data_IF_703534048180
#
_entry.id   IF_703534048180
#
_cell.length_a   1.000
_cell.length_b   1.000
_cell.length_c   1.000
_cell.angle_alpha   90.00
_cell.angle_beta   90.00
_cell.angle_gamma   90.00
#
_symmetry.space_group_name_H-M   'P 1'
#
loop_
_entity.id
_entity.type
_entity.pdbx_description
1 polymer ?
#
# COMPACT_ATOMS: atom_id res chain seq x y z
N UNK A 1 5.55 -21.52 4.87
CA UNK A 1 4.21 -22.09 4.36
C UNK A 1 2.88 -20.99 3.73
N UNK A 2 2.42 -20.90 2.98
CA UNK A 2 1.59 -19.91 2.08
C UNK A 2 0.59 -20.39 2.73
N UNK A 3 -0.09 -18.65 2.98
CA UNK A 3 -1.13 -18.59 4.50
C UNK A 3 -2.12 -19.04 3.11
N UNK A 4 -2.89 -19.68 4.41
CA UNK A 4 -4.57 -20.31 3.21
C UNK A 4 -5.45 -19.31 3.04
N UNK A 5 -5.13 -18.15 3.41
CA UNK A 5 -6.40 -16.97 3.19
C UNK A 5 -4.97 -15.69 3.11
N UNK A 6 -5.00 -14.82 2.01
CA UNK A 6 -4.62 -13.60 1.95
C UNK A 6 -4.98 -12.31 2.51
N UNK A 7 -5.02 -11.63 2.97
CA UNK A 7 -5.64 -10.64 3.63
C UNK A 7 -4.77 -8.55 3.10
N UNK A 8 -5.49 -8.45 2.09
CA UNK A 8 -5.14 -7.00 1.29
C UNK A 8 -5.78 -6.27 2.42
N UNK A 9 -4.76 -5.18 2.48
CA UNK A 9 -5.11 -3.85 2.68
C UNK A 9 -4.61 -2.34 2.13
N UNK A 10 -5.94 -1.53 1.73
CA UNK A 10 -5.56 -0.19 1.02
C UNK A 10 -5.79 0.61 2.38
N UNK A 11 -4.77 1.79 2.54
CA UNK A 11 -4.86 2.51 3.49
C UNK A 11 -4.37 3.96 2.89
N UNK A 12 -5.47 5.23 3.57
CA UNK A 12 -5.24 6.35 3.07
C UNK A 12 -6.22 7.27 1.71
N UNK A 13 -6.25 7.72 1.28
CA UNK A 13 -7.10 8.85 1.31
C UNK A 13 -7.43 7.81 0.07
N UNK A 14 -9.22 7.81 0.20
CA UNK A 14 -9.92 6.97 -0.95
C UNK A 14 -10.33 7.91 -1.97
N UNK A 15 -9.52 7.83 -2.99
CA UNK A 15 -9.61 8.63 -4.35
C UNK A 15 -9.24 7.80 -5.21
N UNK A 16 -8.99 8.99 -7.03
CA UNK A 16 -8.69 7.78 -8.51
C UNK A 16 -7.10 7.62 -7.97
N UNK A 17 -6.82 8.98 -8.17
CA UNK A 17 -5.20 9.29 -8.18
C UNK A 17 -4.40 8.12 -7.06
N UNK A 18 -5.16 7.85 -6.01
CA UNK A 18 -4.70 6.89 -5.73
C UNK A 18 -4.76 5.13 -5.71
N UNK A 19 -5.54 5.15 -6.37
CA UNK A 19 -6.28 3.86 -7.25
C UNK A 19 -6.87 3.14 -6.62
N UNK A 20 -7.71 3.69 -5.93
CA UNK A 20 -8.46 2.79 -4.54
C UNK A 20 -9.58 1.63 -5.60
N UNK A 21 -10.10 2.17 -6.50
CA UNK A 21 -10.78 1.41 -7.63
C UNK A 21 -9.97 0.19 -8.44
N UNK A 22 -8.48 0.70 -8.76
CA UNK A 22 -7.74 -0.39 -8.70
C UNK A 22 -7.39 -1.43 -7.90
N UNK A 23 -7.36 -0.92 -6.67
CA UNK A 23 -7.11 -2.05 -5.32
C UNK A 23 -8.41 -3.11 -5.88
N UNK A 24 -9.48 -2.25 -5.88
CA UNK A 24 -10.83 -2.87 -5.69
C UNK A 24 -10.79 -4.54 -7.25
N UNK A 25 -10.72 -3.70 -8.14
CA UNK A 25 -10.83 -4.55 -9.45
C UNK A 25 -9.57 -5.33 -9.38
N UNK A 26 -8.36 -5.43 -9.08
CA UNK A 26 -7.45 -6.15 -8.96
C UNK A 26 -7.81 -7.41 -7.86
N UNK A 27 -8.26 -6.69 -6.66
CA UNK A 27 -9.13 -8.16 -5.55
C UNK A 27 -9.88 -8.83 -6.19
N UNK A 28 -10.87 -7.95 -7.11
CA UNK A 28 -12.11 -9.15 -7.47
C UNK A 28 -11.50 -9.74 -8.45
N UNK A 29 -10.68 -9.65 -9.21
CA UNK A 29 -9.79 -10.14 -10.39
C UNK A 29 -9.43 -11.47 -9.74
N UNK A 30 -8.40 -11.48 -8.63
CA UNK A 30 -7.76 -12.48 -8.18
C UNK A 30 -8.51 -13.64 -6.86
N UNK A 31 -10.14 -12.69 -6.65
CA UNK A 31 -10.97 -13.77 -5.69
C UNK A 31 -11.47 -14.46 -6.88
N UNK A 32 -11.37 -14.67 -8.17
CA UNK A 32 -12.49 -15.24 -9.45
C UNK A 32 -10.87 -16.50 -9.18
N UNK A 33 -9.82 -16.76 -9.20
CA UNK A 33 -9.04 -17.60 -8.88
C UNK A 33 -8.47 -17.91 -7.70
N UNK A 34 -9.09 -17.20 -6.73
CA UNK A 34 -8.51 -17.55 -5.43
C UNK A 34 -9.59 -16.85 -4.53
N UNK A 35 -10.61 -17.79 -4.34
CA UNK A 35 -11.55 -17.11 -3.19
C UNK A 35 -11.24 -16.86 -1.75
N UNK A 36 -9.93 -17.47 -1.57
CA UNK A 36 -9.12 -17.09 -0.01
C UNK A 36 -8.73 -16.14 0.20
N UNK A 37 -9.45 -15.03 -0.72
CA UNK A 37 -8.85 -13.41 -0.77
C UNK A 37 -9.59 -12.77 -0.18
N UNK A 38 -9.30 -11.38 0.88
CA UNK A 38 -10.04 -10.48 1.08
C UNK A 38 -9.31 -9.15 0.82
N UNK A 39 -9.70 -8.48 1.11
CA UNK A 39 -9.46 -6.51 0.95
C UNK A 39 -10.33 -5.53 1.90
N UNK A 40 -9.95 -4.86 2.45
CA UNK A 40 -9.94 -3.67 3.93
C UNK A 40 -9.22 -2.35 2.80
N UNK A 41 -10.11 -1.70 2.71
CA UNK A 41 -10.45 0.09 2.53
C UNK A 41 -10.48 0.70 3.25
N UNK A 42 -9.31 0.95 3.81
CA UNK A 42 -9.08 1.86 5.20
C UNK A 42 -8.98 3.30 5.09
N UNK A 43 -9.79 4.30 5.22
CA UNK A 43 -9.44 5.49 4.90
C UNK A 43 -10.75 6.88 4.66
N UNK A 44 -10.19 8.11 4.02
CA UNK A 44 -11.28 9.22 4.26
C UNK A 44 -11.44 9.36 2.41
N UNK A 45 -12.49 9.78 1.98
CA UNK A 45 -12.49 10.32 0.62
C UNK A 45 -13.29 11.78 1.05
N UNK A 46 -12.54 12.86 0.36
CA UNK A 46 -13.41 14.14 0.47
C UNK A 46 -14.25 14.46 -0.79
N UNK A 47 -14.31 12.99 -1.70
CA UNK A 47 -15.04 13.02 -3.26
C UNK A 47 -16.09 12.57 -2.87
N UNK A 48 -17.66 12.92 -2.47
CA UNK A 48 -18.96 11.94 -2.47
C UNK A 48 -19.23 11.07 -3.19
N UNK A 49 -18.93 11.77 -4.48
CA UNK A 49 -19.16 11.26 -6.16
C UNK A 49 -18.67 9.66 -6.12
N UNK A 50 -17.17 10.08 -6.03
CA UNK A 50 -16.02 8.64 -5.86
C UNK A 50 -16.32 8.16 -4.65
N UNK A 51 -16.74 8.18 -3.53
CA UNK A 51 -16.85 7.51 -2.67
C UNK A 51 -18.35 7.12 -2.81
N UNK A 52 -19.47 7.15 -3.22
CA UNK A 52 -20.42 6.32 -3.64
C UNK A 52 -20.32 5.61 -5.41
N UNK A 53 -19.35 5.68 -5.84
CA UNK A 53 -18.87 4.51 -6.96
C UNK A 53 -17.99 3.38 -6.12
N UNK A 54 -17.07 4.15 -5.41
CA UNK A 54 -16.47 3.03 -4.49
C UNK A 54 -17.64 1.69 -3.57
N UNK A 55 -18.84 2.40 -2.87
CA UNK A 55 -19.69 1.66 -2.17
C UNK A 55 -20.10 0.82 -3.19
N UNK A 56 -20.75 1.57 -4.49
CA UNK A 56 -21.47 0.57 -5.24
C UNK A 56 -20.24 -0.84 -6.02
N UNK A 57 -19.39 -0.25 -6.42
CA UNK A 57 -18.41 -1.16 -6.63
C UNK A 57 -17.90 -2.64 -5.97
N UNK A 58 -18.02 -2.28 -4.56
CA UNK A 58 -17.84 -3.54 -3.81
C UNK A 58 -19.53 -4.25 -3.33
N UNK A 59 -20.72 -3.67 -3.44
CA UNK A 59 -21.63 -3.88 -3.08
C UNK A 59 -22.11 -5.34 -2.89
N UNK A 60 -21.87 -6.34 -3.68
CA UNK A 60 -21.58 -7.45 -3.79
C UNK A 60 -20.37 -8.47 -3.98
N UNK A 61 -19.19 -7.80 -3.44
CA UNK A 61 -18.16 -8.36 -3.15
C UNK A 61 -18.03 -8.25 -1.30
N UNK A 62 -18.68 -9.40 -0.65
CA UNK A 62 -18.69 -10.08 1.05
C UNK A 62 -16.94 -9.52 1.45
N UNK A 63 -16.00 -9.95 0.54
CA UNK A 63 -15.06 -10.34 1.38
C UNK A 63 -14.16 -8.90 1.15
N UNK A 64 -14.59 -7.66 0.70
CA UNK A 64 -14.11 -6.63 0.53
C UNK A 64 -15.24 -5.64 1.46
N UNK A 65 -14.29 -5.00 2.40
CA UNK A 65 -14.71 -4.12 3.49
C UNK A 65 -14.54 -2.52 3.23
N UNK A 66 -15.87 -1.56 3.79
CA UNK A 66 -14.96 -0.36 3.80
C UNK A 66 -14.89 0.19 4.96
N UNK A 67 -13.65 0.78 5.65
CA UNK A 67 -14.08 1.20 6.98
C UNK A 67 -13.37 2.82 6.91
N UNK A 68 -14.18 3.63 7.44
CA UNK A 68 -14.50 5.33 7.23
C UNK A 68 -15.17 5.60 5.90
N UNK A 69 -14.67 6.18 4.74
CA UNK A 69 -15.56 6.90 3.44
C UNK A 69 -15.39 7.88 3.63
N UNK A 70 -16.76 8.81 4.79
CA UNK A 70 -17.23 9.90 4.62
C UNK A 70 -16.28 10.34 5.90
N UNK A 71 -15.86 9.82 7.14
CA UNK A 71 -15.07 10.08 8.17
C UNK A 71 -13.80 10.35 8.13
N UNK A 72 -12.99 11.17 8.41
CA UNK A 72 -11.42 10.44 8.91
C UNK A 72 -11.11 9.12 9.72
N UNK A 73 -10.30 8.40 9.96
CA UNK A 73 -10.43 7.31 10.58
C UNK A 73 -9.07 7.44 11.27
N UNK A 74 -9.30 7.24 12.78
CA UNK A 74 -8.09 7.55 13.99
C UNK A 74 -7.41 6.71 13.07
N UNK A 75 -5.75 7.08 13.25
CA UNK A 75 -4.75 6.68 12.80
C UNK A 75 -4.34 5.42 14.17
N UNK A 76 -5.10 5.38 15.20
CA UNK A 76 -4.71 3.90 15.76
C UNK A 76 -5.14 2.85 14.90
N UNK A 77 -6.66 2.91 14.49
CA UNK A 77 -7.34 1.98 13.83
C UNK A 77 -6.82 1.21 12.55
N UNK A 78 -6.13 2.60 11.93
CA UNK A 78 -5.25 2.48 10.41
C UNK A 78 -4.17 1.42 10.81
N UNK A 79 -3.20 1.88 11.98
CA UNK A 79 -2.19 0.84 11.95
C UNK A 79 -2.74 -0.83 12.79
N UNK A 80 -3.97 -0.92 13.67
CA UNK A 80 -4.59 -2.17 14.10
C UNK A 80 -4.94 -2.67 12.35
N UNK A 81 -5.90 -2.27 11.34
CA UNK A 81 -5.89 -2.52 10.10
C UNK A 81 -4.32 -3.46 9.65
N UNK A 82 -3.51 -2.48 9.54
CA UNK A 82 -2.49 -2.62 8.36
C UNK A 82 -1.11 -3.75 9.24
N UNK A 83 -1.40 -4.11 10.53
CA UNK A 83 -0.61 -5.01 11.24
C UNK A 83 -1.47 -6.45 10.97
N UNK A 84 -3.01 -6.48 11.22
CA UNK A 84 -3.18 -7.79 10.93
C UNK A 84 -3.32 -8.35 9.20
N UNK A 85 -3.84 -7.19 8.51
CA UNK A 85 -3.50 -7.94 6.94
C UNK A 85 -1.86 -8.27 6.39
N UNK A 86 -2.37 -9.28 5.53
CA UNK A 86 -1.25 -9.69 4.91
C UNK A 86 -0.11 -9.07 4.32
N UNK A 87 -0.46 -8.01 3.47
CA UNK A 87 0.04 -6.94 2.07
C UNK A 87 -0.57 -5.61 2.17
N UNK A 88 -0.06 -4.93 2.06
CA UNK A 88 -0.59 -3.84 1.58
C UNK A 88 -0.46 -3.23 0.07
N UNK A 89 -2.08 -2.51 -0.34
CA UNK A 89 -2.29 -2.44 -1.70
C UNK A 89 -2.31 -0.90 -2.25
N UNK A 90 -1.20 -0.57 -2.80
CA UNK A 90 -1.00 0.49 -3.36
C UNK A 90 -1.03 0.90 -4.79
N UNK A 91 -2.06 0.87 -5.11
CA UNK A 91 -1.93 0.63 -6.75
C UNK A 91 -1.88 2.71 -7.09
N UNK A 92 -1.18 3.43 -6.64
CA UNK A 92 -0.91 4.49 -7.09
C UNK A 92 -0.60 5.04 -8.87
N UNK A 93 -1.75 6.16 -9.14
CA UNK A 93 -1.87 6.53 -10.68
C UNK A 93 -0.16 7.02 -10.46
N UNK A 94 0.34 6.74 -11.64
CA UNK A 94 2.23 7.48 -11.85
C UNK A 94 1.95 8.58 -12.63
N UNK A 95 1.77 9.63 -12.49
CA UNK A 95 1.66 10.99 -12.86
C UNK A 95 2.31 11.75 -12.74
N UNK A 96 2.70 13.41 -13.12
CA UNK A 96 3.77 14.34 -12.92
C UNK A 96 3.69 14.85 -10.76
N UNK A 97 2.54 14.34 -10.71
CA UNK A 97 2.31 14.53 -9.24
C UNK A 97 2.89 13.48 -8.00
N UNK A 98 2.84 12.44 -8.47
CA UNK A 98 3.25 11.04 -8.38
C UNK A 98 4.96 11.00 -8.53
N UNK A 99 5.22 10.89 -9.33
CA UNK A 99 6.11 11.01 -10.73
C UNK A 99 7.75 11.63 -9.32
N UNK A 100 8.77 11.13 -9.26
CA UNK A 100 9.23 11.38 -8.30
C UNK A 100 9.17 11.58 -6.52
N UNK A 101 8.45 11.41 -6.55
CA UNK A 101 7.81 11.31 -5.09
C UNK A 101 8.18 10.24 -4.37
N UNK A 102 8.42 9.70 -2.70
CA UNK A 102 7.99 8.38 -2.34
C UNK A 102 6.94 8.33 -1.21
N UNK A 103 5.70 7.50 -1.82
CA UNK A 103 4.88 7.83 -0.83
C UNK A 103 5.26 7.41 0.79
N UNK A 104 4.50 8.34 2.00
CA UNK A 104 4.78 7.92 3.31
C UNK A 104 4.45 6.68 4.03
N UNK A 105 3.21 6.37 2.76
CA UNK A 105 2.85 4.65 3.50
C UNK A 105 3.84 3.35 3.36
N UNK A 106 5.01 3.85 2.36
CA UNK A 106 6.12 3.01 2.27
C UNK A 106 6.60 3.03 3.60
N UNK A 107 7.83 4.07 4.53
CA UNK A 107 7.62 3.77 5.48
C UNK A 107 7.10 3.22 6.43
N UNK A 108 5.78 3.38 6.41
CA UNK A 108 4.77 2.85 7.46
C UNK A 108 4.93 1.56 7.16
N UNK A 109 5.17 0.74 5.83
CA UNK A 109 4.92 -0.38 5.58
C UNK A 109 6.64 -1.16 6.13
N UNK A 110 7.54 -0.53 5.91
CA UNK A 110 8.50 -0.97 5.73
C UNK A 110 9.06 -0.78 7.27
N UNK A 111 8.67 0.39 8.91
CA UNK A 111 8.43 0.09 10.17
C UNK A 111 7.84 -1.21 10.33
N UNK A 112 6.60 -1.40 10.19
CA UNK A 112 5.65 -2.57 10.29
C UNK A 112 6.31 -3.91 9.31
N UNK A 113 7.27 -4.14 9.09
CA UNK A 113 7.22 -4.89 8.07
C UNK A 113 6.31 -5.40 7.36
N UNK A 114 5.54 -5.04 6.87
CA UNK A 114 4.39 -5.20 5.65
C UNK A 114 4.78 -5.10 4.50
N UNK A 115 4.75 -6.25 3.78
CA UNK A 115 4.63 -6.25 2.21
C UNK A 115 3.83 -5.92 1.88
N UNK A 116 4.22 -5.12 0.75
CA UNK A 116 3.47 -4.31 -0.35
C UNK A 116 3.32 -4.25 -1.96
N UNK A 117 2.37 -4.42 -2.43
CA UNK A 117 1.68 -4.24 -3.63
C UNK A 117 1.66 -2.87 -4.63
N UNK A 118 2.69 -2.64 -5.34
CA UNK A 118 2.92 -1.41 -5.87
C UNK A 118 3.31 -1.28 -7.34
N UNK A 119 2.45 -0.77 -8.08
CA UNK A 119 2.64 -0.41 -9.71
C UNK A 119 4.36 -0.54 -9.84
N UNK A 120 4.75 -0.98 -11.35
CA UNK A 120 5.95 -1.34 -11.83
C UNK A 120 6.64 0.17 -12.05
N UNK A 121 7.36 1.04 -11.11
CA UNK A 121 7.20 2.24 -11.35
C UNK A 121 9.39 1.76 -10.55
N UNK A 122 10.15 2.34 -11.41
CA UNK A 122 11.76 1.72 -11.35
C UNK A 122 12.36 2.64 -9.89
N UNK A 123 12.06 4.17 -10.00
CA UNK A 123 12.43 4.66 -8.95
C UNK A 123 11.92 3.80 -6.98
N UNK A 124 10.51 3.35 -7.41
CA UNK A 124 10.33 2.87 -6.39
C UNK A 124 10.63 1.61 -5.44
N UNK A 125 11.06 0.64 -6.94
CA UNK A 125 11.36 -0.54 -7.43
C UNK A 125 12.56 -0.85 -6.33
N UNK A 126 13.47 0.65 -7.19
CA UNK A 126 14.87 0.26 -6.59
C UNK A 126 15.60 0.79 -5.68
N UNK A 127 14.30 1.66 -4.23
CA UNK A 127 14.21 2.20 -3.30
C UNK A 127 13.93 1.11 -2.70
N UNK A 128 13.13 0.29 -2.84
CA UNK A 128 12.80 -1.52 -1.76
C UNK A 128 13.62 -2.66 -1.63
N UNK A 129 14.28 -1.94 -3.01
CA UNK A 129 15.03 -3.72 -3.32
C UNK A 129 15.90 -3.61 -2.24
N UNK A 130 16.72 -2.56 -1.32
CA UNK A 130 17.35 -2.90 0.05
C UNK A 130 16.54 -3.88 0.91
N UNK A 131 15.32 -3.55 1.30
CA UNK A 131 14.28 -4.24 1.96
C UNK A 131 13.14 -4.94 1.20
N UNK A 132 13.49 -6.06 0.83
CA UNK A 132 12.34 -7.27 -0.21
C UNK A 132 11.29 -6.74 0.45
N UNK A 133 10.36 -5.83 0.09
CA UNK A 133 9.47 -5.57 0.88
C UNK A 133 8.10 -5.51 -0.44
N UNK A 134 8.21 -5.45 -1.36
CA UNK A 134 7.48 -5.36 -2.61
C UNK A 134 7.35 -5.83 -3.96
N UNK A 135 6.42 -6.19 -4.43
CA UNK A 135 6.33 -6.66 -6.15
C UNK A 135 5.48 -5.29 -6.56
N UNK A 136 6.44 -5.26 -7.76
CA UNK A 136 6.09 -4.69 -9.20
C UNK A 136 4.62 -5.22 -9.47
N UNK A 137 3.40 -4.83 -9.74
CA UNK A 137 2.41 -5.18 -10.14
C UNK A 137 1.83 -4.21 -11.48
N UNK A 138 1.72 -4.78 -12.82
CA UNK A 138 0.55 -4.24 -13.14
C UNK A 138 -0.31 -4.09 -13.00
N UNK A 139 -1.65 -3.51 -12.30
CA UNK A 139 -3.17 -3.26 -11.73
C UNK A 139 -3.93 -3.52 -13.02
N UNK A 140 -3.62 -3.44 -14.21
CA UNK A 140 -4.41 -3.92 -15.34
C UNK A 140 -4.09 -5.37 -16.12
N UNK A 141 -3.21 -6.20 -15.49
CA UNK A 141 -2.81 -7.23 -16.02
C UNK A 141 -4.10 -8.17 -15.84
N UNK A 142 -4.53 -8.67 -16.63
CA UNK A 142 -5.15 -10.25 -16.02
C UNK A 142 -4.98 -11.13 -15.80
N UNK A 143 -3.77 -11.71 -15.58
CA UNK A 143 -3.03 -12.75 -15.34
C UNK A 143 -2.75 -12.76 -14.53
N UNK A 144 -4.01 -13.06 -12.91
CA UNK A 144 -4.30 -13.56 -12.04
C UNK A 144 -3.09 -15.04 -11.63
N UNK A 145 -3.21 -15.73 -12.36
CA UNK A 145 -2.38 -17.33 -11.90
C UNK A 145 -1.13 -16.88 -11.80
N UNK A 146 -0.60 -15.91 -12.99
CA UNK A 146 1.09 -15.36 -12.92
C UNK A 146 1.70 -14.99 -11.66
N UNK A 147 0.35 -13.56 -11.38
CA UNK A 147 0.78 -13.09 -9.73
C UNK A 147 0.68 -14.27 -8.78
N UNK A 148 -0.31 -14.75 -8.73
CA UNK A 148 -0.20 -15.82 -7.57
C UNK A 148 0.91 -17.33 -7.90
N UNK A 149 1.39 -17.14 -9.05
CA UNK A 149 2.73 -18.20 -9.03
C UNK A 149 3.95 -17.38 -8.29
N UNK A 150 4.24 -16.11 -8.52
CA UNK A 150 5.07 -14.67 -8.34
C UNK A 150 4.93 -14.72 -6.78
N UNK A 151 4.13 -14.51 -6.39
CA UNK A 151 3.98 -13.89 -4.69
C UNK A 151 4.33 -15.47 -3.90
N UNK A 152 3.35 -16.47 -4.31
CA UNK A 152 4.13 -17.84 -3.74
C UNK A 152 5.53 -17.95 -3.51
N UNK A 153 6.24 -17.62 -4.60
CA UNK A 153 7.84 -17.41 -4.52
C UNK A 153 8.54 -16.75 -3.55
N UNK A 154 7.55 -15.67 -3.89
CA UNK A 154 8.35 -14.29 -2.97
C UNK A 154 8.66 -14.65 -1.34
N UNK A 155 10.05 -14.14 -0.73
CA UNK A 155 10.45 -14.42 0.34
C UNK A 155 10.31 -12.47 1.15
N UNK A 156 9.71 -12.52 1.83
CA UNK A 156 9.49 -10.60 1.89
C UNK A 156 10.68 -10.34 3.05
N UNK A 157 11.04 -9.59 3.12
CA UNK A 157 12.17 -8.70 4.48
C UNK A 157 12.81 -9.67 4.73
N UNK A 158 14.18 -10.30 3.63
CA UNK A 158 14.97 -10.97 3.63
C UNK A 158 16.23 -10.17 4.71
N UNK A 159 16.16 -8.88 4.32
CA UNK A 159 16.76 -7.73 5.08
C UNK A 159 15.91 -7.06 5.65
N UNK A 160 15.72 -6.65 6.82
CA UNK A 160 14.99 -5.56 7.82
C UNK A 160 15.35 -4.41 7.67
N UNK A 161 14.68 -3.62 7.62
CA UNK A 161 15.01 -1.89 7.83
C UNK A 161 15.34 -1.81 8.67
N UNK A 162 16.80 -1.12 8.94
CA UNK A 162 17.25 -0.53 10.56
C UNK A 162 17.09 0.90 10.87
N UNK A 163 17.52 1.57 11.40
CA UNK A 163 17.23 3.08 11.59
C UNK A 163 17.11 4.01 10.96
N UNK A 164 17.89 3.88 9.43
CA UNK A 164 17.90 4.65 8.92
C UNK A 164 16.39 5.43 8.15
N UNK A 165 15.17 4.21 8.32
CA UNK A 165 13.95 4.59 7.91
C UNK A 165 13.06 5.63 8.95
N UNK A 166 13.52 5.64 9.98
CA UNK A 166 12.94 6.11 11.25
C UNK A 166 13.24 7.93 11.40
N UNK A 167 12.68 8.64 11.65
CA UNK A 167 12.56 9.89 11.93
C UNK A 167 13.79 10.33 12.71
N UNK A 168 14.04 9.36 14.32
CA UNK A 168 15.55 9.78 14.56
C UNK A 168 16.91 9.99 13.69
N UNK A 169 16.73 9.26 12.96
CA UNK A 169 17.93 9.08 11.57
C UNK A 169 18.29 10.27 10.38
N UNK A 170 16.77 10.80 9.94
CA UNK A 170 16.24 12.46 9.94
C UNK A 170 16.81 13.63 10.27
N UNK A 171 16.71 13.45 11.85
CA UNK A 171 16.83 14.37 13.04
C UNK A 171 19.01 14.74 13.01
N UNK A 172 19.48 13.51 12.85
CA UNK A 172 21.04 13.56 12.78
C UNK A 172 21.23 14.26 11.58
N UNK A 173 20.50 14.10 10.34
CA UNK A 173 20.79 14.75 9.23
C UNK A 173 20.36 16.20 8.89
N UNK A 174 19.52 16.28 9.69
CA UNK A 174 18.63 17.76 9.66
C UNK A 174 19.48 18.99 10.33
N UNK A 175 19.53 18.44 11.84
CA UNK A 175 20.07 19.43 12.89
C UNK A 175 21.47 19.98 12.19
N UNK A 176 22.47 18.95 11.80
CA UNK A 176 23.65 19.75 11.04
C UNK A 176 23.75 20.42 10.52
N UNK A 177 22.74 20.00 9.20
CA UNK A 177 22.69 20.71 7.70
C UNK A 177 21.81 22.55 8.16
N UNK A 178 20.73 22.64 9.34
CA UNK A 178 20.75 23.63 9.52
C UNK A 178 21.43 24.61 10.14
N UNK A 179 22.50 23.98 11.66
CA UNK A 179 23.07 24.83 12.08
C UNK A 179 24.51 25.25 10.96
N UNK A 180 24.81 24.47 10.04
CA UNK A 180 25.32 24.96 9.25
C UNK A 180 25.43 26.19 8.35
N UNK A 181 24.19 26.60 8.19
CA UNK A 181 23.51 27.15 6.92
C UNK A 181 23.05 28.66 7.70
N UNK A 182 22.62 28.34 8.89
CA UNK A 182 21.34 29.59 9.45
C UNK A 182 22.65 30.13 10.92
N UNK A 183 23.51 29.53 11.10
CA UNK A 183 24.25 30.30 12.27
C UNK A 183 25.27 31.13 11.59
N UNK A 184 25.15 32.79 11.05
CA UNK A 184 26.07 33.21 10.49
C UNK A 184 26.29 34.17 12.01
#
# INVERSE_FOLDING_TARGET
PVKSKISFIYSGTIGKEYGTLEAIKFCQNLYKTNSKVSLTIIGYSADYKYLKKITESIKLTPYISLKGGEKPVPNEEILKELLIADIAIMPYEINENTAGRIPTKFYECLALHKPMLIPNHVMWLNMLEKYPAAIGVDFEDSNMKKFEAELSKKWFYKTLPGKEIQWSDEENKLIPFVKKHTLK
#
